data_IF_587533648072
#
_entry.id   IF_587533648072
#
_cell.length_a   1.000
_cell.length_b   1.000
_cell.length_c   1.000
_cell.angle_alpha   90.00
_cell.angle_beta   90.00
_cell.angle_gamma   90.00
#
_symmetry.space_group_name_H-M   'P 1'
#
loop_
_entity.id
_entity.type
_entity.pdbx_description
1 polymer ?
#
# COMPACT_ATOMS: atom_id res chain seq x y z
N UNK A 1 2.71 -16.26 -5.20
CA UNK A 1 3.46 -17.62 -5.92
C UNK A 1 2.64 -18.45 -6.93
N UNK A 2 1.80 -19.41 -5.78
CA UNK A 2 0.78 -20.82 -6.27
C UNK A 2 0.03 -19.78 -7.58
N UNK A 3 -0.87 -18.67 -7.36
CA UNK A 3 -1.82 -18.14 -8.78
C UNK A 3 -0.41 -17.67 -9.52
N UNK A 4 0.48 -17.28 -9.15
CA UNK A 4 1.30 -16.80 -10.28
C UNK A 4 2.15 -17.82 -11.26
N UNK A 5 1.95 -19.05 -10.74
CA UNK A 5 2.55 -20.06 -11.36
C UNK A 5 1.81 -20.78 -12.36
N UNK A 6 0.17 -20.32 -12.03
CA UNK A 6 -0.87 -20.49 -13.04
C UNK A 6 -0.88 -19.55 -13.89
N UNK A 7 -0.54 -17.46 -13.63
CA UNK A 7 -0.62 -17.05 -14.82
C UNK A 7 -1.87 -16.43 -13.96
N UNK A 8 -2.50 -16.27 -12.73
CA UNK A 8 -3.35 -15.91 -12.13
C UNK A 8 -2.87 -14.52 -11.59
N UNK A 9 -2.81 -12.92 -11.91
CA UNK A 9 -2.36 -11.63 -11.53
C UNK A 9 -3.65 -11.77 -10.19
N UNK A 10 -2.64 -11.35 -8.98
CA UNK A 10 -3.27 -10.68 -7.49
C UNK A 10 -2.72 -9.38 -7.12
N UNK A 11 -3.41 -8.17 -7.12
CA UNK A 11 -2.70 -7.30 -6.78
C UNK A 11 -2.07 -6.82 -5.49
N UNK A 12 -0.79 -6.15 -5.28
CA UNK A 12 -0.84 -5.96 -3.90
C UNK A 12 0.02 -4.90 -4.13
N UNK A 13 0.25 -3.94 -3.28
CA UNK A 13 1.14 -2.23 -3.41
C UNK A 13 2.07 -2.71 -1.97
N UNK A 14 2.08 -3.30 -0.98
CA UNK A 14 2.98 -3.61 -0.19
C UNK A 14 3.74 -5.10 -0.05
N UNK A 15 3.27 -5.82 -1.06
CA UNK A 15 4.47 -6.60 -1.91
C UNK A 15 5.50 -6.90 -2.52
N UNK A 16 6.65 -7.18 -2.37
CA UNK A 16 7.63 -7.45 -3.71
C UNK A 16 8.25 -8.88 -3.57
N UNK A 17 8.62 -9.83 -4.48
CA UNK A 17 9.26 -10.48 -4.24
C UNK A 17 10.38 -11.08 -3.76
N UNK A 18 11.20 -9.68 -3.20
CA UNK A 18 12.74 -9.73 -2.75
C UNK A 18 12.41 -9.66 -1.01
N UNK A 19 11.58 -9.33 -0.60
CA UNK A 19 11.15 -8.99 0.86
C UNK A 19 10.01 -9.93 1.78
N UNK A 20 9.99 -10.26 2.66
CA UNK A 20 9.52 -11.04 3.39
C UNK A 20 7.80 -10.52 3.52
N UNK A 21 6.44 -11.15 2.84
CA UNK A 21 5.41 -10.34 2.62
C UNK A 21 4.69 -10.09 4.37
N UNK A 22 4.28 -8.94 4.08
CA UNK A 22 3.74 -8.41 5.29
C UNK A 22 2.05 -7.93 5.80
N UNK A 23 1.30 -7.98 4.30
CA UNK A 23 -0.07 -8.53 4.16
C UNK A 23 -0.67 -7.00 4.80
N UNK A 24 -0.28 -5.90 4.91
CA UNK A 24 -0.64 -4.67 5.52
C UNK A 24 -1.55 -4.04 3.98
N UNK A 25 -1.79 -4.15 3.01
CA UNK A 25 -2.32 -2.83 1.83
C UNK A 25 -3.58 -3.93 1.98
N UNK A 26 -4.36 -5.04 2.15
CA UNK A 26 -4.85 -5.64 1.94
C UNK A 26 -5.27 -5.94 0.22
N UNK A 27 -4.68 -5.37 -0.35
CA UNK A 27 -5.08 -5.40 -1.62
C UNK A 27 -5.07 -7.15 -2.50
N UNK A 28 -4.08 -7.98 -2.23
CA UNK A 28 -3.95 -9.07 -2.53
C UNK A 28 -5.29 -10.60 -1.30
N UNK A 29 -5.93 -10.02 -1.45
CA UNK A 29 -7.18 -10.66 -0.55
C UNK A 29 -7.78 -11.53 -1.87
N UNK A 30 -8.49 -12.70 -1.12
CA UNK A 30 -8.37 -13.93 -1.92
C UNK A 30 -9.76 -14.59 -1.08
N UNK A 31 -10.97 -15.65 -1.90
CA UNK A 31 -11.25 -16.24 -0.72
C UNK A 31 -10.74 -17.84 -1.03
N UNK A 32 -11.14 -18.35 0.18
CA UNK A 32 -10.25 -19.77 0.19
C UNK A 32 -11.75 -20.40 1.03
N UNK A 33 -12.75 -20.12 1.05
CA UNK A 33 -13.84 -20.43 1.72
C UNK A 33 -14.20 -20.25 2.99
N UNK A 34 -13.27 -19.46 3.85
CA UNK A 34 -13.53 -19.20 5.25
C UNK A 34 -14.43 -18.03 5.15
N UNK A 35 -14.71 -17.39 6.79
CA UNK A 35 -15.62 -16.46 7.08
C UNK A 35 -15.32 -15.25 6.70
N UNK A 36 -13.88 -15.08 6.69
CA UNK A 36 -13.21 -13.32 5.94
C UNK A 36 -12.24 -14.14 4.74
N UNK A 37 -12.29 -12.92 3.92
CA UNK A 37 -11.04 -13.39 2.89
C UNK A 37 -9.98 -13.19 3.71
N UNK A 38 -8.57 -13.83 2.83
CA UNK A 38 -7.26 -14.21 3.05
C UNK A 38 -6.36 -13.47 2.60
N UNK A 39 -5.14 -12.80 3.13
CA UNK A 39 -4.25 -12.39 2.32
C UNK A 39 -3.45 -13.56 1.58
N UNK A 40 -3.37 -13.17 0.26
CA UNK A 40 -2.61 -14.38 -0.37
C UNK A 40 -1.19 -13.83 -0.11
N UNK A 41 -0.78 -12.70 0.04
CA UNK A 41 0.64 -13.08 0.08
C UNK A 41 1.31 -13.35 1.33
N UNK A 42 0.62 -13.54 2.58
CA UNK A 42 0.99 -13.95 4.11
C UNK A 42 0.72 -15.58 3.88
N UNK A 43 -0.73 -15.89 3.29
CA UNK A 43 -1.57 -17.07 3.26
C UNK A 43 -0.63 -18.48 2.58
N UNK A 44 -0.45 -19.12 3.53
CA UNK A 44 0.51 -19.91 3.22
C UNK A 44 -0.54 -21.03 2.32
N UNK A 45 -0.29 -21.76 1.09
CA UNK A 45 -0.63 -22.29 0.12
C UNK A 45 -1.24 -23.94 0.62
N UNK A 46 -2.04 -25.02 1.17
CA UNK A 46 -2.09 -25.98 1.53
C UNK A 46 -2.64 -26.99 0.72
N UNK A 47 -2.41 -28.55 0.98
CA UNK A 47 -3.22 -29.56 -0.29
C UNK A 47 -4.45 -29.27 0.06
N UNK A 48 -5.41 -29.39 -1.08
CA UNK A 48 -6.58 -29.35 -1.27
C UNK A 48 -7.57 -27.57 -1.45
N UNK A 49 -6.63 -26.78 -1.02
CA UNK A 49 -6.59 -25.72 -0.82
C UNK A 49 -7.45 -24.92 -2.22
N UNK A 50 -9.17 -24.75 -2.28
CA UNK A 50 -9.44 -24.16 -3.27
C UNK A 50 -9.63 -22.23 -3.44
N UNK A 51 -8.92 -21.74 -4.03
CA UNK A 51 -8.95 -20.40 -4.17
C UNK A 51 -9.45 -19.42 -5.04
N UNK A 52 -9.89 -18.30 -4.63
CA UNK A 52 -10.94 -17.78 -5.43
C UNK A 52 -10.28 -16.46 -5.79
N UNK A 53 -9.79 -15.99 -6.62
CA UNK A 53 -9.13 -14.62 -7.08
C UNK A 53 -9.53 -13.54 -7.48
N UNK A 54 -10.54 -13.86 -8.47
CA UNK A 54 -11.34 -12.84 -9.06
C UNK A 54 -12.96 -12.67 -9.08
N UNK A 55 -13.67 -11.68 -9.03
CA UNK A 55 -14.96 -12.21 -8.59
C UNK A 55 -15.50 -10.46 -8.70
N UNK A 56 -16.78 -10.41 -8.61
CA UNK A 56 -17.51 -9.13 -8.42
C UNK A 56 -17.43 -8.77 -6.58
N UNK A 57 -17.59 -9.79 -6.01
CA UNK A 57 -17.78 -9.26 -4.54
C UNK A 57 -15.81 -9.10 -4.06
N UNK A 58 -14.79 -9.69 -4.68
CA UNK A 58 -13.93 -9.64 -4.21
C UNK A 58 -12.66 -8.00 -5.07
N UNK A 59 -13.71 -8.00 -5.84
CA UNK A 59 -13.68 -6.67 -7.11
C UNK A 59 -14.30 -5.15 -5.94
N UNK A 60 -15.54 -5.83 -5.63
CA UNK A 60 -16.09 -4.82 -4.49
C UNK A 60 -14.93 -4.25 -3.45
N UNK A 61 -14.19 -5.06 -2.91
CA UNK A 61 -13.55 -5.05 -1.82
C UNK A 61 -12.46 -4.31 -2.25
N UNK A 62 -11.43 -4.62 -2.87
CA UNK A 62 -10.46 -4.39 -3.70
C UNK A 62 -10.85 -2.72 -4.08
N UNK A 63 -11.88 -2.49 -5.18
CA UNK A 63 -12.55 -1.02 -5.15
C UNK A 63 -12.79 -0.28 -3.51
N UNK A 64 -13.27 -0.33 -2.81
CA UNK A 64 -13.47 0.36 -1.44
C UNK A 64 -12.48 0.64 -0.38
N UNK A 65 -11.03 -0.78 -0.72
CA UNK A 65 -9.87 -0.94 -0.24
C UNK A 65 -8.87 0.57 -1.20
N UNK A 66 -9.00 0.47 -2.12
CA UNK A 66 -8.02 1.44 -3.24
C UNK A 66 -8.89 2.72 -2.37
N UNK A 67 -10.09 3.02 -2.63
CA UNK A 67 -10.85 4.51 -2.18
C UNK A 67 -10.49 4.74 -0.77
N UNK A 68 -10.25 3.97 0.14
CA UNK A 68 -9.68 4.07 1.32
C UNK A 68 -8.66 4.42 1.63
N UNK A 69 -7.54 3.77 1.02
CA UNK A 69 -6.21 4.17 0.41
C UNK A 69 -5.72 5.63 -0.22
N UNK A 70 -6.70 6.04 -1.16
CA UNK A 70 -6.95 7.20 -1.58
C UNK A 70 -7.45 8.07 -0.90
N UNK A 71 -8.46 7.97 0.28
CA UNK A 71 -8.69 8.95 1.07
C UNK A 71 -7.40 10.01 1.43
N UNK A 72 -6.16 9.36 1.68
CA UNK A 72 -4.84 10.11 2.19
C UNK A 72 -4.10 10.72 1.80
N UNK A 73 -4.41 10.94 0.25
CA UNK A 73 -3.09 10.63 -0.75
C UNK A 73 -3.77 12.46 -1.19
N UNK A 74 -2.56 13.19 -1.36
CA UNK A 74 -2.94 14.75 -1.88
C UNK A 74 -3.85 14.70 -2.91
N UNK A 75 -4.35 16.35 -3.52
CA UNK A 75 -4.82 16.67 -4.26
C UNK A 75 -4.80 16.67 -5.80
N UNK A 76 -3.70 16.94 -5.71
CA UNK A 76 -2.67 16.70 -7.12
C UNK A 76 -1.61 15.67 -6.76
N UNK A 77 -1.58 14.59 -7.37
CA UNK A 77 -0.53 13.88 -7.44
C UNK A 77 1.06 14.46 -7.46
N UNK A 78 1.90 14.12 -6.35
CA UNK A 78 3.15 15.28 -6.75
C UNK A 78 3.55 14.37 -8.15
N UNK A 79 4.25 15.48 -8.84
CA UNK A 79 4.71 15.23 -9.89
C UNK A 79 6.47 14.32 -10.23
N UNK A 80 6.70 13.99 -8.59
CA UNK A 80 7.61 13.43 -8.47
C UNK A 80 8.14 11.62 -8.75
N UNK A 81 7.14 11.39 -9.07
CA UNK A 81 7.46 9.51 -10.38
C UNK A 81 7.01 10.15 -11.58
N UNK A 82 8.00 10.64 -12.37
CA UNK A 82 7.24 10.45 -13.97
C UNK A 82 6.27 8.96 -13.79
N UNK A 83 6.81 7.71 -13.48
CA UNK A 83 6.12 6.71 -14.08
C UNK A 83 5.10 6.34 -13.36
N UNK A 84 4.64 7.04 -12.73
CA UNK A 84 3.02 7.19 -12.05
C UNK A 84 3.37 5.74 -10.63
N UNK A 85 1.95 5.62 -10.14
CA UNK A 85 1.73 5.19 -9.00
C UNK A 85 1.14 3.90 -8.99
N UNK A 86 1.35 2.99 -8.35
CA UNK A 86 0.37 1.62 -8.54
C UNK A 86 -0.57 1.38 -7.81
N UNK A 87 -1.23 2.94 -6.64
CA UNK A 87 -2.20 3.19 -6.04
C UNK A 87 -3.42 4.08 -6.74
N UNK A 88 -2.88 4.38 -7.70
CA UNK A 88 -3.41 5.44 -8.70
C UNK A 88 -3.72 4.47 -9.89
N UNK A 89 -2.93 3.97 -10.50
CA UNK A 89 -2.93 2.65 -11.33
C UNK A 89 -4.63 2.04 -11.05
N UNK A 90 -4.55 1.68 -9.76
CA UNK A 90 -5.62 0.74 -9.33
C UNK A 90 -6.89 1.54 -8.69
N UNK A 91 -6.29 2.63 -8.63
CA UNK A 91 -7.91 3.71 -8.79
C UNK A 91 -8.44 3.99 -10.58
N UNK A 92 -7.88 4.36 -11.16
CA UNK A 92 -8.12 4.13 -12.63
C UNK A 92 -8.96 2.92 -12.95
N UNK A 93 -8.34 2.34 -12.30
CA UNK A 93 -8.59 0.65 -12.69
C UNK A 93 -10.43 0.03 -12.14
N UNK A 94 -10.48 0.60 -11.20
CA UNK A 94 -11.54 0.64 -10.33
C UNK A 94 -12.77 1.80 -10.76
N UNK A 95 -12.27 2.77 -11.24
CA UNK A 95 -12.99 3.76 -11.94
C UNK A 95 -13.74 4.72 -10.62
N UNK A 96 -12.66 4.83 -10.24
CA UNK A 96 -12.33 5.54 -8.51
C UNK A 96 -12.86 7.21 -9.21
N UNK A 97 -13.78 8.00 -8.75
CA UNK A 97 -14.26 9.07 -8.37
C UNK A 97 -13.36 10.05 -8.28
N UNK A 98 -12.81 11.48 -8.52
CA UNK A 98 -11.86 12.13 -7.39
C UNK A 98 -12.94 12.55 -6.24
N UNK A 99 -12.54 12.47 -5.12
CA UNK A 99 -12.93 13.18 -4.12
C UNK A 99 -12.84 15.00 -4.04
N UNK A 100 -14.13 15.56 -3.92
CA UNK A 100 -13.88 17.02 -3.64
C UNK A 100 -12.49 17.23 -3.21
N UNK A 101 -12.35 18.82 -3.42
CA UNK A 101 -10.89 19.65 -2.66
C UNK A 101 -10.77 19.04 -1.20
N UNK A 102 -9.68 18.72 -0.78
CA UNK A 102 -9.73 18.34 1.07
C UNK A 102 -10.71 17.07 1.06
N UNK A 103 -10.97 16.20 0.21
CA UNK A 103 -11.70 14.87 0.56
C UNK A 103 -11.40 13.95 -0.37
N UNK A 104 -11.35 12.43 0.38
CA UNK A 104 -11.18 11.11 -0.38
C UNK A 104 -12.05 11.24 -1.62
N UNK A 105 -12.28 9.98 -2.21
CA UNK A 105 -13.42 9.48 -3.17
C UNK A 105 -14.44 8.79 -2.57
N UNK A 106 -14.37 8.42 -0.99
CA UNK A 106 -15.49 8.61 -0.10
C UNK A 106 -16.42 9.33 0.74
N UNK A 107 -15.73 10.49 0.15
CA UNK A 107 -16.19 11.94 1.03
C UNK A 107 -15.76 12.30 2.20
N UNK A 108 -14.82 11.76 3.06
CA UNK A 108 -13.99 11.30 4.16
C UNK A 108 -13.00 12.48 4.01
N UNK A 109 -13.08 13.15 5.17
CA UNK A 109 -11.87 14.12 5.17
C UNK A 109 -10.58 13.81 5.27
N UNK A 110 -9.37 14.56 4.66
CA UNK A 110 -8.24 13.79 4.46
C UNK A 110 -7.35 13.88 6.13
N UNK A 111 -6.51 13.54 6.24
CA UNK A 111 -5.74 13.46 7.28
C UNK A 111 -5.27 14.59 7.21
N UNK A 112 -3.98 15.13 8.55
CA UNK A 112 -3.44 16.08 8.28
C UNK A 112 -2.16 15.85 7.51
N UNK A 113 -1.69 16.69 7.83
CA UNK A 113 -1.01 17.17 6.02
C UNK A 113 0.33 16.69 6.53
N UNK A 114 1.49 15.33 6.55
CA UNK A 114 2.92 14.62 6.70
C UNK A 114 3.91 15.34 6.55
N UNK A 115 3.68 16.34 5.38
CA UNK A 115 4.78 16.92 4.80
C UNK A 115 5.87 16.22 4.19
N UNK A 116 6.89 17.06 4.03
CA UNK A 116 8.25 16.33 2.96
C UNK A 116 9.32 16.33 3.65
N UNK A 117 10.35 15.52 2.73
CA UNK A 117 11.72 15.62 3.46
C UNK A 117 12.72 15.52 2.62
N UNK A 118 13.55 17.04 2.37
CA UNK A 118 14.21 16.55 1.16
C UNK A 118 15.63 17.11 1.81
N UNK A 119 15.93 17.08 2.78
CA UNK A 119 16.92 17.01 3.69
C UNK A 119 18.49 15.73 3.13
N UNK A 120 18.06 14.59 2.29
CA UNK A 120 19.08 14.15 1.82
C UNK A 120 18.78 14.52 -0.02
N UNK A 121 20.56 14.34 -0.50
CA UNK A 121 21.08 15.22 -1.23
C UNK A 121 20.48 14.49 -2.67
N UNK A 122 20.16 12.73 -2.18
CA UNK A 122 19.95 11.68 -3.31
C UNK A 122 18.62 11.40 -2.97
N UNK A 123 17.73 10.88 -1.79
CA UNK A 123 16.63 10.78 -1.50
C UNK A 123 15.52 12.12 -0.98
N UNK A 124 14.51 12.23 -2.08
CA UNK A 124 13.66 13.26 -1.38
C UNK A 124 12.29 12.38 -0.85
N UNK A 125 11.40 12.38 0.12
CA UNK A 125 10.87 12.00 0.48
C UNK A 125 9.39 12.47 1.02
N UNK A 126 8.30 12.21 0.12
CA UNK A 126 6.76 12.67 0.13
C UNK A 126 6.08 11.54 1.51
N UNK A 127 6.10 12.49 2.56
CA UNK A 127 4.97 11.59 3.44
C UNK A 127 3.85 12.14 3.18
N UNK A 128 3.06 12.83 2.66
CA UNK A 128 1.81 13.14 1.83
C UNK A 128 1.27 11.47 1.12
N UNK A 129 2.20 11.41 0.38
CA UNK A 129 1.63 9.94 -0.77
C UNK A 129 1.73 8.96 -0.37
N UNK A 130 2.56 8.57 1.06
CA UNK A 130 2.65 7.65 1.95
C UNK A 130 1.25 6.72 2.12
N UNK A 131 1.26 5.75 1.86
CA UNK A 131 0.31 4.96 2.50
C UNK A 131 0.91 3.78 3.55
N UNK A 132 1.65 3.97 3.90
CA UNK A 132 2.04 2.73 4.79
C UNK A 132 2.25 1.10 4.79
N UNK A 133 2.76 1.36 3.28
CA UNK A 133 3.08 -0.50 3.01
C UNK A 133 4.42 -1.04 3.46
N UNK A 134 5.05 -0.03 4.31
CA UNK A 134 6.37 -0.78 4.88
C UNK A 134 7.25 -1.77 3.70
N UNK A 135 7.17 -1.04 2.43
CA UNK A 135 7.75 -1.59 1.52
C UNK A 135 9.67 -0.70 1.84
N UNK A 136 9.53 1.00 2.74
CA UNK A 136 10.72 1.37 2.21
C UNK A 136 11.81 0.47 3.67
N UNK A 137 10.77 0.74 4.58
CA UNK A 137 10.98 -0.08 6.21
C UNK A 137 11.75 -1.73 5.39
N UNK A 138 11.66 -2.20 5.17
CA UNK A 138 11.82 -4.08 4.49
C UNK A 138 13.14 -3.81 4.06
N UNK A 139 12.90 -2.83 2.94
CA UNK A 139 14.15 -2.62 1.78
C UNK A 139 15.23 -1.93 2.64
N UNK A 140 15.06 -1.14 3.87
CA UNK A 140 16.04 -1.17 4.32
C UNK A 140 16.47 -1.80 5.60
N UNK A 141 15.55 -2.88 6.06
CA UNK A 141 16.25 -3.50 6.72
C UNK A 141 16.56 -5.29 6.28
N UNK A 142 15.79 -5.52 5.06
CA UNK A 142 15.95 -6.82 5.10
C UNK A 142 16.95 -7.19 3.83
N UNK A 143 16.89 -5.71 2.58
CA UNK A 143 17.92 -5.66 1.40
C UNK A 143 19.58 -5.06 1.80
N UNK A 144 19.32 -3.56 2.81
CA UNK A 144 20.24 -3.12 2.98
C UNK A 144 20.78 -3.45 4.50
N UNK A 145 20.41 -3.94 5.08
CA UNK A 145 20.35 -3.85 6.71
C UNK A 145 21.21 -2.62 7.22
N UNK A 146 20.93 -1.96 7.36
CA UNK A 146 20.90 -0.21 7.78
C UNK A 146 19.83 -0.25 8.83
N UNK A 147 18.43 -1.02 9.29
CA UNK A 147 18.10 -0.58 9.90
C UNK A 147 17.49 0.88 10.39
N UNK A 148 17.34 2.06 9.57
CA UNK A 148 17.46 3.18 10.51
C UNK A 148 15.96 3.50 9.40
N UNK A 149 14.99 2.97 8.66
CA UNK A 149 13.83 3.57 8.68
C UNK A 149 12.59 2.71 9.39
N UNK A 150 11.48 3.26 9.60
CA UNK A 150 10.82 2.82 11.06
C UNK A 150 9.72 3.13 10.78
N UNK A 151 8.24 2.45 10.97
CA UNK A 151 6.95 3.19 11.50
C UNK A 151 6.96 3.69 12.70
N UNK A 152 6.69 4.69 12.92
CA UNK A 152 6.14 5.18 14.05
C UNK A 152 4.71 6.07 14.29
N UNK A 153 3.96 5.95 15.75
CA UNK A 153 2.96 6.45 16.22
C UNK A 153 2.04 5.54 16.00
N UNK A 154 0.89 5.64 16.13
CA UNK A 154 -0.43 5.09 16.42
C UNK A 154 -1.28 5.40 15.87
N UNK A 155 -2.50 4.75 14.98
CA UNK A 155 -3.34 5.49 14.17
C UNK A 155 -3.37 6.30 13.35
N UNK A 156 -3.76 7.72 13.03
CA UNK A 156 -3.87 8.44 12.11
C UNK A 156 -2.68 9.20 12.57
N UNK A 157 -1.68 9.07 13.74
CA UNK A 157 -0.75 9.60 13.51
C UNK A 157 0.46 8.54 13.04
N UNK A 158 0.31 7.50 12.19
CA UNK A 158 1.38 6.88 12.27
C UNK A 158 1.80 7.67 11.16
N UNK A 159 3.34 6.52 10.93
CA UNK A 159 4.39 7.62 10.06
C UNK A 159 5.48 6.87 9.92
N UNK A 160 5.60 7.08 8.31
CA UNK A 160 6.86 6.74 8.31
C UNK A 160 8.37 7.54 8.82
N UNK A 161 9.39 7.28 9.77
CA UNK A 161 10.53 7.99 10.47
C UNK A 161 11.66 7.07 10.20
N UNK A 162 12.60 8.33 10.16
CA UNK A 162 13.81 8.21 9.98
C UNK A 162 14.86 8.10 11.52
N UNK A 163 15.83 7.27 12.24
CA UNK A 163 16.28 6.75 13.19
C UNK A 163 15.34 7.31 14.68
N UNK A 164 16.03 8.21 15.16
CA UNK A 164 15.00 8.67 16.34
C UNK A 164 13.85 10.07 15.55
N UNK A 165 13.16 9.39 14.50
CA UNK A 165 12.21 10.56 13.73
C UNK A 165 13.05 12.10 13.35
N UNK A 166 14.36 11.58 13.25
CA UNK A 166 15.13 12.99 12.49
C UNK A 166 14.55 13.06 10.90
N UNK A 167 15.19 13.66 9.99
CA UNK A 167 14.99 14.35 8.65
C UNK A 167 15.96 13.04 8.03
N UNK A 168 15.45 12.60 6.34
CA UNK A 168 16.45 11.32 6.09
C UNK A 168 17.76 11.69 5.84
N UNK A 169 18.73 12.84 5.89
CA UNK A 169 19.72 13.37 5.93
C UNK A 169 20.29 14.29 6.72
#
# INVERSE_FOLDING_TARGET
EAAQRLGVEIPALCHDPRYRPVGVCRMCVVDVGGRVLAASCVRAAEDGMRVTASGEALDGHRRLLTALLMSDQPDEPTQRRPEGSDLHALARGYQLAPGERGRGPLGLPRGAARGDDMSSPVIGVDHQSCILCDRCVRACDELQSNEVITRSGKGYGARIAFDLNLPMG
#
